data_IF_907491819002
#
_entry.id   IF_907491819002
#
_cell.length_a   1.000
_cell.length_b   1.000
_cell.length_c   1.000
_cell.angle_alpha   90.00
_cell.angle_beta   90.00
_cell.angle_gamma   90.00
#
_symmetry.space_group_name_H-M   'P 1'
#
loop_
_entity.id
_entity.type
_entity.pdbx_description
1 polymer ?
#
# COMPACT_ATOMS: atom_id res chain seq x y z
N UNK A 1 -10.39 -1.84 -15.59
CA UNK A 1 -10.77 -3.44 -15.74
C UNK A 1 -10.39 -3.92 -17.24
N UNK A 2 -10.69 -2.90 -17.98
CA UNK A 2 -10.56 -3.77 -19.24
C UNK A 2 -9.09 -3.91 -19.63
N UNK A 3 -7.83 -3.41 -19.38
CA UNK A 3 -6.56 -4.01 -19.27
C UNK A 3 -6.33 -5.19 -18.30
N UNK A 4 -7.00 -4.94 -17.13
CA UNK A 4 -6.93 -5.84 -16.37
C UNK A 4 -6.91 -7.64 -16.52
N UNK A 5 -7.96 -7.15 -18.02
CA UNK A 5 -8.75 -8.34 -18.10
C UNK A 5 -7.83 -8.89 -19.64
N UNK A 6 -7.91 -7.82 -20.47
CA UNK A 6 -6.55 -8.02 -21.57
C UNK A 6 -5.27 -8.38 -20.97
N UNK A 7 -4.68 -8.40 -19.96
CA UNK A 7 -3.71 -8.37 -19.96
C UNK A 7 -3.56 -10.22 -19.88
N UNK A 8 -2.20 -10.87 -20.93
CA UNK A 8 -2.08 -12.10 -20.08
C UNK A 8 -1.51 -12.52 -19.00
N UNK A 9 -1.59 -13.24 -18.24
CA UNK A 9 -1.34 -14.05 -16.66
C UNK A 9 0.39 -13.77 -17.13
N UNK A 10 1.03 -13.52 -16.03
CA UNK A 10 3.11 -13.29 -16.35
C UNK A 10 3.45 -12.54 -17.29
N UNK A 11 3.35 -11.53 -17.82
CA UNK A 11 2.91 -10.47 -18.87
C UNK A 11 3.90 -9.60 -18.28
N UNK A 12 3.80 -9.14 -17.01
CA UNK A 12 4.47 -8.12 -16.30
C UNK A 12 4.95 -8.55 -15.28
N UNK A 13 5.87 -7.64 -15.19
CA UNK A 13 7.25 -8.07 -14.18
C UNK A 13 6.74 -8.63 -13.16
N UNK A 14 7.50 -10.03 -12.15
CA UNK A 14 7.18 -10.47 -11.40
C UNK A 14 5.98 -11.22 -11.12
N UNK A 15 4.87 -11.40 -11.92
CA UNK A 15 3.30 -11.53 -11.71
C UNK A 15 3.57 -12.91 -11.22
N UNK A 16 4.22 -13.90 -11.50
CA UNK A 16 3.80 -15.04 -11.27
C UNK A 16 4.42 -15.14 -9.89
N UNK A 17 5.75 -14.79 -9.66
CA UNK A 17 5.87 -14.47 -8.19
C UNK A 17 5.09 -14.34 -7.17
N UNK A 18 4.45 -13.00 -7.59
CA UNK A 18 3.62 -12.52 -6.73
C UNK A 18 2.34 -13.40 -6.40
N UNK A 19 2.02 -13.86 -7.45
CA UNK A 19 0.44 -14.66 -7.79
C UNK A 19 1.29 -16.36 -6.81
N UNK A 20 2.11 -16.67 -6.52
CA UNK A 20 2.66 -17.35 -6.16
C UNK A 20 2.68 -17.61 -4.32
N UNK A 21 2.47 -16.10 -3.83
CA UNK A 21 2.69 -15.81 -2.42
C UNK A 21 0.66 -15.73 -2.19
N UNK A 22 -0.13 -14.94 -3.71
CA UNK A 22 -1.63 -15.22 -3.36
C UNK A 22 -1.91 -16.75 -3.11
N UNK A 23 -1.35 -17.45 -4.14
CA UNK A 23 -1.88 -18.71 -3.93
C UNK A 23 -2.03 -19.59 -3.05
N UNK A 24 -0.42 -19.71 -2.02
CA UNK A 24 0.00 -20.24 -1.13
C UNK A 24 -1.22 -19.82 -0.42
N UNK A 25 -1.42 -18.01 0.04
CA UNK A 25 -2.35 -18.00 1.32
C UNK A 25 -3.60 -18.60 0.85
N UNK A 26 -4.14 -18.53 -0.29
CA UNK A 26 -5.50 -19.27 -0.21
C UNK A 26 -5.56 -20.45 -0.34
N UNK A 27 -4.88 -21.35 -0.72
CA UNK A 27 -4.53 -22.59 -0.80
C UNK A 27 -4.38 -23.51 0.50
N UNK A 28 -3.22 -22.79 1.83
CA UNK A 28 -2.86 -23.15 2.92
C UNK A 28 -3.38 -22.40 3.79
N UNK A 29 -4.28 -21.43 3.73
CA UNK A 29 -4.86 -20.50 4.94
C UNK A 29 -3.32 -20.26 6.33
N UNK A 30 -2.21 -20.00 5.60
CA UNK A 30 -1.03 -19.53 6.47
C UNK A 30 -0.59 -18.91 5.37
N UNK A 31 0.37 -17.60 6.54
CA UNK A 31 1.29 -17.11 5.56
C UNK A 31 2.63 -17.86 5.42
N UNK A 32 2.71 -17.57 3.90
CA UNK A 32 5.05 -18.51 3.77
C UNK A 32 5.64 -17.95 4.44
N UNK A 33 6.68 -18.78 4.57
CA UNK A 33 8.23 -18.83 4.76
C UNK A 33 8.90 -18.04 3.28
N UNK A 34 9.62 -16.75 3.60
CA UNK A 34 10.58 -16.61 2.78
C UNK A 34 11.23 -17.91 1.73
N UNK A 35 11.33 -18.82 2.83
CA UNK A 35 12.00 -19.85 1.92
C UNK A 35 11.12 -21.31 1.41
N UNK A 36 9.60 -20.81 1.71
CA UNK A 36 8.99 -21.83 1.44
C UNK A 36 9.49 -22.04 -0.35
N UNK A 37 9.52 -23.42 -0.86
CA UNK A 37 10.10 -23.73 -2.02
C UNK A 37 8.38 -23.33 -3.35
N UNK A 38 7.40 -23.26 -2.60
CA UNK A 38 6.09 -22.62 -3.19
C UNK A 38 6.08 -21.86 -3.73
N UNK A 39 6.66 -21.09 -2.72
CA UNK A 39 7.02 -19.25 -3.62
C UNK A 39 8.42 -19.08 -4.12
N UNK A 40 9.51 -19.67 -4.04
CA UNK A 40 10.49 -19.65 -4.79
C UNK A 40 11.02 -19.56 -6.30
N UNK A 41 10.91 -18.42 -6.48
CA UNK A 41 11.38 -18.80 -8.07
C UNK A 41 12.74 -19.53 -8.17
N UNK A 42 12.53 -20.61 -8.80
CA UNK A 42 13.56 -22.00 -8.74
C UNK A 42 14.90 -21.71 -9.92
N UNK A 43 14.79 -20.60 -10.64
CA UNK A 43 16.01 -20.29 -12.10
C UNK A 43 16.83 -19.55 -10.46
N UNK A 44 16.40 -18.65 -9.78
CA UNK A 44 17.15 -17.40 -9.06
C UNK A 44 17.04 -17.77 -7.83
N UNK A 45 16.16 -18.70 -7.19
CA UNK A 45 16.02 -18.68 -6.18
C UNK A 45 15.58 -17.56 -4.66
N UNK A 46 15.24 -16.61 -5.12
CA UNK A 46 14.73 -15.51 -4.89
C UNK A 46 13.03 -15.69 -4.20
N UNK A 47 12.15 -15.03 -3.86
CA UNK A 47 11.38 -15.09 -3.07
C UNK A 47 10.94 -13.68 -2.73
N UNK A 48 9.62 -12.83 -2.97
CA UNK A 48 8.73 -11.68 -2.17
C UNK A 48 8.18 -12.23 -1.12
N UNK A 49 8.34 -13.44 -0.70
CA UNK A 49 7.80 -13.70 1.25
C UNK A 49 8.68 -13.23 1.83
N UNK A 50 10.30 -12.63 1.94
CA UNK A 50 10.64 -11.72 3.04
C UNK A 50 9.86 -10.47 2.80
N UNK A 51 9.66 -10.13 1.80
CA UNK A 51 8.67 -8.50 1.74
C UNK A 51 7.64 -8.14 2.52
N UNK A 52 7.16 -7.18 2.69
CA UNK A 52 5.81 -7.28 3.21
C UNK A 52 4.55 -7.60 2.61
N UNK A 53 3.57 -8.43 2.78
CA UNK A 53 2.98 -9.48 1.80
C UNK A 53 1.52 -8.59 1.83
N UNK A 54 1.12 -7.64 2.35
CA UNK A 54 -0.06 -7.57 2.75
C UNK A 54 -0.90 -7.47 1.58
N UNK A 55 -0.42 -6.82 0.57
CA UNK A 55 -0.93 -6.60 -0.96
C UNK A 55 -1.59 -8.20 -1.37
N UNK A 56 -0.62 -9.41 -0.95
CA UNK A 56 -1.20 -10.65 -1.33
C UNK A 56 -1.65 -11.54 -0.84
N UNK A 57 -2.07 -10.86 0.81
CA UNK A 57 -2.73 -11.59 1.40
C UNK A 57 -4.53 -11.27 1.55
N UNK A 58 -4.39 -10.04 0.61
CA UNK A 58 -5.96 -9.21 0.49
C UNK A 58 -5.95 -9.36 -0.73
N UNK A 59 -5.13 -10.12 -1.61
CA UNK A 59 -5.74 -10.54 -3.31
C UNK A 59 -6.26 -11.93 -2.65
N UNK A 60 -5.19 -12.89 -1.89
CA UNK A 60 -5.88 -14.00 -1.30
C UNK A 60 -7.32 -14.18 -0.98
N UNK A 61 -7.94 -13.32 0.08
CA UNK A 61 -8.88 -12.64 0.24
C UNK A 61 -10.29 -12.94 -0.90
N UNK A 62 -9.65 -12.31 -1.73
CA UNK A 62 -10.50 -12.04 -2.78
C UNK A 62 -10.83 -13.14 -3.50
N UNK A 63 -9.55 -13.23 -3.71
CA UNK A 63 -9.58 -15.39 -4.03
C UNK A 63 -10.89 -16.16 -3.45
N UNK A 64 -10.71 -16.19 -2.02
CA UNK A 64 -11.22 -17.14 -1.54
C UNK A 64 -13.07 -16.34 -1.81
N UNK A 65 -12.95 -15.27 -1.33
CA UNK A 65 -14.80 -14.71 -2.00
C UNK A 65 -15.41 -15.13 -3.40
N UNK A 66 -14.12 -15.64 -4.15
CA UNK A 66 -14.90 -15.80 -5.70
C UNK A 66 -14.73 -17.05 -5.71
N UNK A 67 -13.73 -18.05 -4.93
CA UNK A 67 -14.26 -19.34 -5.04
C UNK A 67 -15.07 -20.14 -4.54
N UNK A 68 -15.97 -19.15 -3.72
CA UNK A 68 -17.08 -19.52 -3.60
C UNK A 68 -18.57 -20.13 -5.18
N UNK A 69 -17.64 -19.27 -5.72
CA UNK A 69 -18.76 -19.32 -6.98
C UNK A 69 -17.85 -19.64 -8.16
N UNK A 70 -16.50 -19.84 -8.51
CA UNK A 70 -15.69 -20.28 -9.36
C UNK A 70 -14.21 -20.55 -8.90
N UNK A 71 -13.64 -22.32 -8.91
CA UNK A 71 -12.50 -21.98 -8.81
C UNK A 71 -11.55 -22.11 -10.08
N UNK A 72 -12.01 -21.69 -11.70
CA UNK A 72 -11.17 -21.65 -12.80
C UNK A 72 -9.85 -20.74 -12.37
N UNK A 73 -8.91 -21.01 -12.85
CA UNK A 73 -7.48 -20.30 -12.27
C UNK A 73 -7.69 -18.81 -12.76
N UNK A 74 -8.41 -18.32 -13.78
CA UNK A 74 -8.30 -16.98 -14.56
C UNK A 74 -9.43 -16.06 -13.91
N UNK A 75 -10.09 -16.84 -13.06
CA UNK A 75 -11.17 -15.81 -12.38
C UNK A 75 -10.62 -15.73 -10.88
N UNK A 76 -9.55 -16.33 -10.65
CA UNK A 76 -8.36 -16.44 -9.52
C UNK A 76 -7.86 -15.56 -9.37
N UNK A 77 -7.03 -15.28 -10.17
CA UNK A 77 -5.87 -14.41 -11.32
C UNK A 77 -6.79 -13.03 -11.14
N UNK A 78 -7.94 -12.81 -11.53
CA UNK A 78 -8.71 -11.53 -11.81
C UNK A 78 -8.96 -11.06 -10.46
N UNK A 79 -9.90 -11.88 -9.59
CA UNK A 79 -9.88 -11.26 -8.02
C UNK A 79 -8.59 -10.70 -7.35
N UNK A 80 -7.20 -11.09 -7.44
CA UNK A 80 -5.65 -11.15 -7.09
C UNK A 80 -5.70 -10.07 -7.50
N UNK A 81 -5.84 -9.70 -8.77
CA UNK A 81 -5.71 -8.59 -9.63
C UNK A 81 -6.53 -7.38 -9.34
N UNK A 82 -7.73 -7.37 -8.63
CA UNK A 82 -8.82 -6.44 -8.33
C UNK A 82 -7.89 -5.72 -7.42
N UNK A 83 -6.78 -6.43 -6.00
CA UNK A 83 -6.40 -5.58 -5.42
C UNK A 83 -5.78 -3.90 -6.27
N UNK A 84 -4.92 -4.58 -6.90
CA UNK A 84 -4.28 -3.40 -7.71
C UNK A 84 -5.46 -2.19 -8.48
N UNK A 85 -6.32 -2.41 -9.13
CA UNK A 85 -7.26 -2.33 -9.70
C UNK A 85 -7.86 -1.56 -8.88
N UNK A 86 -8.46 -1.70 -7.37
CA UNK A 86 -8.98 -1.37 -6.44
C UNK A 86 -8.01 0.03 -5.65
N UNK A 87 -6.88 -0.22 -5.75
CA UNK A 87 -5.89 0.71 -5.21
C UNK A 87 -5.59 1.69 -6.01
N UNK A 88 -5.38 1.72 -7.30
CA UNK A 88 -4.93 2.48 -8.84
C UNK A 88 -6.45 3.61 -8.69
N UNK A 89 -7.38 3.30 -8.08
CA UNK A 89 -9.17 3.61 -8.29
C UNK A 89 -8.67 4.61 -7.00
N UNK A 90 -8.33 3.69 -6.11
CA UNK A 90 -8.52 5.29 -4.86
C UNK A 90 -6.83 6.49 -4.98
N UNK A 91 -6.06 5.87 -5.55
CA UNK A 91 -4.97 6.70 -5.87
C UNK A 91 -5.81 7.60 -6.68
N UNK A 92 -6.39 7.80 -7.81
CA UNK A 92 -7.04 8.24 -8.74
C UNK A 92 -7.88 9.38 -7.88
N UNK A 93 -9.00 8.70 -6.58
CA UNK A 93 -9.86 9.84 -5.65
C UNK A 93 -9.07 10.87 -4.82
N UNK A 94 -7.88 10.18 -4.21
CA UNK A 94 -7.24 11.19 -3.57
C UNK A 94 -6.59 12.05 -4.39
N UNK A 95 -6.11 11.79 -5.46
CA UNK A 95 -5.16 13.07 -6.03
C UNK A 95 -6.49 14.12 -6.07
N UNK A 96 -8.12 13.80 -6.57
CA UNK A 96 -8.85 14.47 -6.62
C UNK A 96 -8.91 15.42 -5.53
N UNK A 97 -9.25 14.58 -4.34
CA UNK A 97 -8.99 15.62 -3.13
C UNK A 97 -7.27 16.46 -2.78
N UNK A 98 -6.63 16.06 -3.09
CA UNK A 98 -5.20 16.67 -3.34
C UNK A 98 -5.18 17.98 -3.67
N UNK A 99 -5.74 17.77 -5.32
CA UNK A 99 -6.32 18.69 -6.47
C UNK A 99 -6.95 19.86 -6.36
N UNK A 100 -8.18 19.27 -5.18
CA UNK A 100 -9.09 20.55 -4.74
C UNK A 100 -8.25 21.23 -3.58
N UNK A 101 -7.39 20.83 -3.11
CA UNK A 101 -6.43 21.57 -2.34
C UNK A 101 -5.70 22.99 -2.63
N UNK A 102 -5.29 22.54 -4.06
CA UNK A 102 -4.00 23.45 -4.37
C UNK A 102 -4.27 23.96 -5.72
N UNK A 103 -5.72 23.17 -6.46
CA UNK A 103 -5.67 24.07 -7.66
C UNK A 103 -7.13 24.86 -7.79
N UNK A 104 -7.39 25.73 -8.49
CA UNK A 104 -8.44 26.18 -8.83
C UNK A 104 -8.67 26.27 -10.41
N UNK A 105 -10.35 26.32 -10.50
CA UNK A 105 -10.80 26.32 -12.27
C UNK A 105 -10.41 24.95 -12.99
N UNK A 106 -10.03 25.15 -14.10
CA UNK A 106 -9.70 24.22 -15.06
C UNK A 106 -7.80 23.45 -14.64
N UNK A 107 -7.34 23.81 -13.62
CA UNK A 107 -5.69 23.02 -13.14
C UNK A 107 -6.07 22.43 -12.47
N UNK A 108 -7.37 22.18 -11.36
CA UNK A 108 -7.42 20.91 -10.92
C UNK A 108 -7.99 19.78 -11.86
N UNK A 109 -8.46 19.94 -12.91
CA UNK A 109 -8.73 18.71 -14.16
C UNK A 109 -7.62 17.96 -14.61
N UNK A 110 -6.95 19.45 -15.11
CA UNK A 110 -5.55 19.20 -15.94
C UNK A 110 -4.56 18.19 -14.76
N UNK A 111 -4.38 18.65 -13.76
CA UNK A 111 -3.95 17.87 -12.56
C UNK A 111 -4.47 16.48 -12.84
N UNK A 112 -5.82 16.25 -12.42
CA UNK A 112 -6.35 14.97 -12.33
C UNK A 112 -5.94 14.26 -13.58
N UNK A 113 -6.38 14.66 -14.72
CA UNK A 113 -6.13 13.92 -15.79
C UNK A 113 -4.51 13.68 -16.15
N UNK A 114 -3.98 14.51 -15.87
CA UNK A 114 -2.44 14.23 -16.10
C UNK A 114 -1.87 12.75 -15.31
N UNK A 115 -2.25 12.50 -13.69
CA UNK A 115 -1.77 11.47 -13.33
C UNK A 115 -3.12 10.09 -13.66
N UNK A 116 -4.16 10.58 -13.90
CA UNK A 116 -5.04 9.43 -14.51
C UNK A 116 -5.04 8.80 -15.44
N UNK A 117 -4.38 9.51 -16.72
CA UNK A 117 -4.13 9.30 -18.22
C UNK A 117 -2.40 9.09 -18.44
N UNK A 118 -1.52 8.89 -17.10
CA UNK A 118 -0.38 8.34 -16.95
C UNK A 118 -0.23 6.79 -17.76
N UNK A 119 -0.10 6.43 -18.40
CA UNK A 119 0.12 5.17 -18.83
C UNK A 119 0.87 4.35 -18.15
N UNK A 120 2.05 4.65 -16.90
CA UNK A 120 1.86 3.71 -15.38
C UNK A 120 0.94 3.60 -14.71
N UNK A 121 -0.09 4.61 -14.96
CA UNK A 121 -0.65 4.14 -13.59
C UNK A 121 -2.22 3.11 -14.49
N UNK A 122 -2.31 2.81 -15.48
CA UNK A 122 -3.62 2.00 -16.37
C UNK A 122 -2.49 0.61 -16.42
N UNK A 123 -1.29 1.05 -16.37
CA UNK A 123 0.11 -0.46 -15.95
C UNK A 123 0.19 -1.34 -14.29
N UNK A 124 0.38 -0.39 -13.62
CA UNK A 124 0.19 -0.84 -12.42
C UNK A 124 -1.29 -1.33 -11.95
N UNK A 125 -2.41 -0.71 -12.30
CA UNK A 125 -3.39 -1.39 -11.91
C UNK A 125 -4.26 -2.53 -12.55
N UNK A 126 -3.27 -3.33 -14.05
CA UNK A 126 -3.76 -4.30 -14.70
C UNK A 126 -2.87 -5.62 -13.90
N UNK A 127 -2.17 -5.80 -13.40
CA UNK A 127 -1.64 -6.73 -12.63
C UNK A 127 -1.29 -6.91 -10.85
N UNK A 128 -0.98 -8.25 -10.93
CA UNK A 128 -0.93 -8.86 -9.35
C UNK A 128 0.49 -7.51 -9.01
N UNK A 129 0.50 -6.55 -8.01
CA UNK A 129 1.80 -5.68 -7.70
C UNK A 129 1.47 -4.78 -6.02
N UNK A 130 2.61 -4.84 -5.31
CA UNK A 130 2.69 -4.17 -4.68
C UNK A 130 2.75 -2.64 -4.52
N UNK A 131 3.37 -2.64 -6.13
CA UNK A 131 3.65 -1.03 -6.16
C UNK A 131 2.38 -0.14 -6.31
N UNK A 132 1.38 -0.57 -6.54
CA UNK A 132 -0.03 -0.01 -6.82
C UNK A 132 -0.72 0.39 -5.40
N UNK A 133 -0.59 -0.57 -4.34
CA UNK A 133 -0.85 -0.40 -2.70
C UNK A 133 0.20 0.56 -2.04
N UNK A 134 1.51 0.68 -2.54
CA UNK A 134 2.11 1.54 -1.80
C UNK A 134 2.25 2.89 -2.50
N UNK A 135 1.96 3.36 -3.76
CA UNK A 135 1.29 4.15 -4.75
C UNK A 135 0.07 4.89 -3.61
N UNK A 136 -0.72 4.04 -3.17
CA UNK A 136 -2.32 4.17 -2.35
C UNK A 136 -1.93 4.73 -1.50
N UNK A 137 -1.19 4.01 -0.60
CA UNK A 137 -0.35 3.90 0.57
C UNK A 137 0.37 5.55 0.77
N UNK A 138 1.09 5.81 0.48
CA UNK A 138 2.16 7.24 -0.06
C UNK A 138 1.06 8.62 -0.63
N UNK A 139 -0.05 7.88 -1.58
CA UNK A 139 -0.81 9.08 -2.09
C UNK A 139 -1.63 9.56 -0.52
N UNK A 140 -2.27 8.89 -0.28
CA UNK A 140 -2.71 8.82 1.70
C UNK A 140 -2.04 9.24 2.78
N UNK A 141 -0.76 9.35 2.82
CA UNK A 141 -0.06 9.72 3.62
C UNK A 141 0.54 11.58 3.07
N UNK A 142 0.46 11.57 1.80
CA UNK A 142 0.82 12.92 1.24
C UNK A 142 -0.45 13.78 1.58
N UNK A 143 -1.98 13.21 1.38
CA UNK A 143 -3.43 13.93 1.77
C UNK A 143 -3.41 14.00 3.01
N UNK A 144 -3.13 13.57 3.87
CA UNK A 144 -2.79 13.12 5.11
C UNK A 144 -1.89 14.41 6.28
N UNK A 145 -0.70 14.40 5.54
CA UNK A 145 0.22 15.86 5.79
C UNK A 145 -0.87 17.55 5.17
N UNK A 146 -1.49 17.59 4.30
CA UNK A 146 -1.95 18.54 3.86
C UNK A 146 -3.17 19.00 5.33
N UNK A 147 -4.00 17.67 5.28
CA UNK A 147 -5.19 18.45 6.49
C UNK A 147 -4.45 18.07 8.34
N UNK A 148 -3.41 17.52 8.41
CA UNK A 148 -2.70 17.73 9.62
C UNK A 148 -1.77 19.49 9.36
N UNK A 149 -1.62 20.06 8.24
CA UNK A 149 -1.01 21.17 8.30
C UNK A 149 -2.16 22.24 8.41
N UNK A 150 -3.33 21.92 7.95
CA UNK A 150 -4.51 23.12 7.73
C UNK A 150 -4.90 22.75 9.55
N UNK A 151 -5.49 21.78 9.71
CA UNK A 151 -5.24 21.95 11.21
C UNK A 151 -4.97 21.44 12.33
N UNK A 152 -3.50 22.10 12.51
CA UNK A 152 -2.83 21.95 13.32
C UNK A 152 -2.40 20.62 13.86
N UNK A 153 -2.36 19.67 13.20
CA UNK A 153 -2.04 18.33 14.08
C UNK A 153 -3.52 17.87 14.62
N UNK A 154 -4.59 17.77 14.28
CA UNK A 154 -5.59 17.71 14.84
C UNK A 154 -5.46 16.00 15.67
N UNK A 155 -5.70 15.85 16.60
CA UNK A 155 -5.34 14.09 17.30
C UNK A 155 -5.80 12.97 15.85
N UNK A 156 -7.23 13.35 15.15
CA UNK A 156 -7.75 12.41 14.42
C UNK A 156 -7.11 12.03 12.95
N UNK A 157 -6.28 13.25 12.89
CA UNK A 157 -5.26 12.96 11.93
C UNK A 157 -4.10 12.97 12.02
N UNK A 158 -3.41 12.57 12.75
CA UNK A 158 -2.89 11.57 13.69
C UNK A 158 -2.45 10.61 13.84
N UNK A 159 -3.95 10.03 13.97
CA UNK A 159 -4.36 8.55 13.98
C UNK A 159 -4.35 8.10 12.55
N UNK A 160 -5.15 8.77 11.97
CA UNK A 160 -5.32 8.33 10.42
C UNK A 160 -3.72 8.66 9.73
N UNK A 161 -3.15 9.00 10.49
CA UNK A 161 -1.64 9.15 9.40
C UNK A 161 -0.76 7.89 10.06
N UNK A 162 -0.73 7.54 11.28
CA UNK A 162 -0.36 6.70 12.04
C UNK A 162 -0.81 4.97 11.44
N UNK A 163 -2.24 5.21 10.90
CA UNK A 163 -2.55 4.02 10.27
C UNK A 163 -2.35 3.79 8.88
N UNK A 164 -1.76 5.17 8.34
CA UNK A 164 -1.50 5.19 6.52
C UNK A 164 0.54 4.32 6.76
N UNK A 165 0.72 5.12 7.62
CA UNK A 165 2.21 4.65 7.36
C UNK A 165 2.38 3.10 7.86
N UNK A 166 1.32 2.84 9.00
CA UNK A 166 1.66 1.20 9.12
C UNK A 166 1.16 0.24 7.98
N UNK A 167 0.17 0.99 7.49
CA UNK A 167 -0.20 0.30 6.03
C UNK A 167 0.43 0.42 5.01
N UNK A 168 1.37 1.41 4.44
CA UNK A 168 2.72 1.69 3.86
C UNK A 168 3.66 1.09 4.19
N UNK A 169 3.91 0.59 5.56
CA UNK A 169 4.61 -0.53 5.86
C UNK A 169 4.47 -1.95 5.95
N UNK A 170 3.59 -2.35 5.55
CA UNK A 170 2.99 -3.59 5.33
C UNK A 170 2.87 -3.66 3.78
N UNK A 171 2.89 -2.66 3.02
CA UNK A 171 3.06 -2.51 1.59
C UNK A 171 4.18 -2.89 0.72
N UNK A 172 5.01 -2.65 0.66
CA UNK A 172 6.33 -2.40 0.22
C UNK A 172 7.41 -1.39 0.68
N UNK A 173 8.81 -1.50 1.00
CA UNK A 173 9.84 -1.18 1.26
C UNK A 173 10.48 -0.03 1.11
N UNK A 174 10.10 0.22 -0.37
CA UNK A 174 10.66 1.12 -1.15
C UNK A 174 10.16 2.35 -0.85
N UNK A 175 8.53 2.37 -0.55
CA UNK A 175 7.70 3.13 0.16
C UNK A 175 8.42 4.31 1.54
N UNK A 176 9.55 2.95 2.14
CA UNK A 176 9.19 3.83 3.52
C UNK A 176 10.33 5.36 3.59
N UNK A 177 10.87 5.54 2.14
CA UNK A 177 11.14 7.39 2.49
C UNK A 177 10.00 8.28 2.98
N UNK A 178 8.83 7.75 2.35
CA UNK A 178 7.27 8.59 2.95
C UNK A 178 7.34 8.88 4.98
N UNK A 179 7.73 7.67 5.26
CA UNK A 179 7.93 7.77 6.48
C UNK A 179 8.67 8.14 6.94
N UNK A 180 10.00 8.62 6.80
CA UNK A 180 11.11 9.32 6.88
C UNK A 180 10.86 11.01 6.42
N UNK A 181 10.07 11.41 5.21
CA UNK A 181 9.30 12.79 4.74
C UNK A 181 8.43 13.18 6.13
N UNK A 182 7.44 12.23 6.59
CA UNK A 182 6.69 12.82 7.52
C UNK A 182 7.38 13.03 9.20
N UNK A 183 8.17 12.11 9.20
CA UNK A 183 9.50 13.05 10.29
C UNK A 183 9.64 13.95 10.54
N UNK A 184 10.14 14.44 8.93
CA UNK A 184 11.11 15.54 8.92
C UNK A 184 9.46 16.51 8.45
N UNK A 185 8.64 16.39 7.82
CA UNK A 185 7.72 17.55 8.01
C UNK A 185 6.85 17.26 9.32
N UNK A 186 6.92 16.65 9.84
CA UNK A 186 6.34 17.13 11.55
C UNK A 186 6.96 17.98 12.61
N UNK A 187 8.84 17.79 12.04
CA UNK A 187 9.66 18.71 12.85
C UNK A 187 9.60 19.60 12.43
N UNK A 188 9.69 20.24 10.72
CA UNK A 188 9.36 21.85 10.46
C UNK A 188 7.93 21.92 11.03
N UNK A 189 7.14 21.57 10.99
CA UNK A 189 5.27 21.94 11.38
C UNK A 189 5.62 22.12 12.97
N UNK A 190 6.50 21.88 13.99
CA UNK A 190 7.05 22.40 14.78
C UNK A 190 7.21 23.55 15.43
N UNK A 191 7.99 23.64 14.31
CA UNK A 191 9.26 24.82 14.22
C UNK A 191 8.38 26.06 13.92
N UNK A 192 7.61 25.69 13.12
CA UNK A 192 7.02 26.71 12.34
C UNK A 192 5.55 27.40 13.40
N UNK A 193 4.97 26.01 14.05
CA UNK A 193 3.94 26.57 14.92
C UNK A 193 4.27 26.95 16.16
N UNK A 194 5.48 27.20 16.28
CA UNK A 194 5.67 26.90 18.33
C UNK A 194 4.66 26.12 19.00
N UNK A 195 4.99 25.02 18.73
CA UNK A 195 4.17 24.50 19.67
C UNK A 195 5.13 23.73 20.89
N UNK A 196 3.77 23.20 22.05
CA UNK A 196 4.83 22.69 22.92
C UNK A 196 5.70 21.70 23.00
N UNK A 197 6.47 21.63 23.72
CA UNK A 197 7.14 20.00 23.79
C UNK A 197 5.49 18.90 24.09
N UNK A 198 5.18 18.75 25.25
CA UNK A 198 4.52 18.17 25.69
C UNK A 198 3.50 17.43 24.29
N UNK A 199 3.13 18.74 23.33
CA UNK A 199 1.90 18.72 22.41
C UNK A 199 2.28 17.87 21.22
N UNK A 200 4.00 18.17 20.73
CA UNK A 200 4.34 17.51 20.20
C UNK A 200 4.93 16.00 20.50
N UNK A 201 4.82 15.49 21.54
CA UNK A 201 6.06 14.29 21.91
C UNK A 201 4.30 13.61 21.57
N UNK A 202 2.75 13.98 22.49
CA UNK A 202 2.07 13.64 22.46
C UNK A 202 1.46 13.02 20.44
N UNK A 203 1.33 13.73 19.52
CA UNK A 203 1.26 13.40 18.30
C UNK A 203 2.40 12.63 17.90
N UNK A 204 3.47 12.59 17.70
CA UNK A 204 4.37 11.71 17.67
C UNK A 204 3.82 10.03 17.97
N UNK A 205 3.79 10.04 19.47
CA UNK A 205 3.71 9.24 20.23
C UNK A 205 1.96 8.17 19.20
N UNK A 206 1.21 9.46 18.80
CA UNK A 206 -0.34 9.33 18.56
C UNK A 206 0.17 7.95 17.05
N UNK A 207 0.71 8.75 16.51
CA UNK A 207 1.14 8.28 14.93
C UNK A 207 2.12 7.13 15.02
N UNK A 208 3.32 7.00 16.01
CA UNK A 208 4.09 5.57 15.81
C UNK A 208 3.37 4.81 16.64
N UNK A 209 1.90 4.96 17.88
CA UNK A 209 1.33 3.66 18.32
C UNK A 209 0.55 3.17 17.77
N UNK A 210 0.01 4.48 16.74
CA UNK A 210 -1.17 3.79 15.63
C UNK A 210 -0.29 2.62 14.56
N UNK A 211 1.15 3.40 13.79
CA UNK A 211 1.79 2.82 13.24
C UNK A 211 1.77 1.23 13.04
N UNK A 212 2.62 1.06 14.74
CA UNK A 212 3.27 -0.43 15.24
C UNK A 212 1.81 -1.22 15.39
N UNK A 213 0.83 -1.01 15.70
CA UNK A 213 -0.54 -1.32 15.85
C UNK A 213 -0.84 -1.83 14.73
N UNK A 214 -0.93 -1.22 13.52
CA UNK A 214 -0.86 -2.02 12.50
C UNK A 214 0.17 -2.67 11.74
N UNK A 215 1.62 -2.33 12.09
CA UNK A 215 2.17 -2.81 11.32
C UNK A 215 3.30 -3.90 11.91
N UNK A 216 3.50 -3.79 13.51
CA UNK A 216 4.40 -4.07 14.20
C UNK A 216 4.23 -5.63 14.37
N UNK A 217 3.18 -6.43 14.10
CA UNK A 217 3.12 -7.81 13.99
C UNK A 217 3.27 -8.79 13.20
N UNK A 218 3.78 -7.64 11.93
CA UNK A 218 4.59 -7.94 10.88
C UNK A 218 6.05 -8.26 11.58
N UNK A 219 6.80 -7.20 11.99
CA UNK A 219 8.34 -6.91 12.80
C UNK A 219 8.16 -8.00 13.55
N UNK A 220 7.01 -8.54 14.72
CA UNK A 220 7.61 -9.20 15.43
C UNK A 220 7.68 -10.85 14.86
N UNK A 221 6.25 -11.05 14.29
CA UNK A 221 6.41 -12.07 13.10
C UNK A 221 7.75 -12.55 12.73
N UNK A 222 8.49 -11.90 11.93
CA UNK A 222 10.00 -11.79 11.05
C UNK A 222 10.63 -11.99 12.12
N UNK A 223 10.45 -11.51 13.20
CA UNK A 223 12.09 -11.51 14.38
C UNK A 223 11.41 -12.84 15.11
N UNK A 224 11.19 -13.10 15.42
CA UNK A 224 10.75 -15.35 15.59
C UNK A 224 10.93 -15.93 14.69
N UNK A 225 10.41 -15.72 13.27
CA UNK A 225 10.85 -16.72 12.48
C UNK A 225 12.13 -17.13 11.87
N UNK A 226 12.99 -15.61 11.92
CA UNK A 226 13.79 -15.68 11.22
C UNK A 226 15.06 -15.16 12.27
N UNK A 227 15.24 -15.24 13.53
CA UNK A 227 16.05 -15.60 14.19
C UNK A 227 16.53 -14.05 14.78
N UNK A 228 15.64 -13.06 14.21
CA UNK A 228 15.99 -11.96 14.62
C UNK A 228 16.55 -10.88 12.93
#
# INVERSE_FOLDING_TARGET
LTWTISQPFNSCPDEGMKWDICKYIYENNKLPHGEDEAIRNPIWGISYGFQPILTYMIGAVFMKIISIFTTHQFALVMAARLVSTISMTLVIYFTIKISQKFFKGIYKYLFIVFIAFQPITAFLASYINNDSTALLATTVIIYLWILGLESNWKNKHCVLLGIAIGFCTLTYYNAYGYILCSIILCLISVILNKMKTKQIIQKVLIVAIMAFLVAGWWFIRNAIIYNG
#
